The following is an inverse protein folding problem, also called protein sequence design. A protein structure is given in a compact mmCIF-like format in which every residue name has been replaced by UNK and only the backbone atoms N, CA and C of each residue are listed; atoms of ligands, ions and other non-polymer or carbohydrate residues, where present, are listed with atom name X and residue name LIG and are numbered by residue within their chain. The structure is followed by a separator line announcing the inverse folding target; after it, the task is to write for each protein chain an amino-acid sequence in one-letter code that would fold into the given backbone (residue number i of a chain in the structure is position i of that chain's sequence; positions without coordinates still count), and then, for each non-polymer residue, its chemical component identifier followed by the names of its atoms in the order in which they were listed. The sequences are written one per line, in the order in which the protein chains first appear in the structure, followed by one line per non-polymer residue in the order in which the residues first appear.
data_IF_316237046210
#
_entry.id   IF_316237046210
#
_cell.length_a   1.000
_cell.length_b   1.000
_cell.length_c   1.000
_cell.angle_alpha   90.00
_cell.angle_beta   90.00
_cell.angle_gamma   90.00
#
_symmetry.space_group_name_H-M   'P 1'
#
loop_
_entity.id
_entity.type
_entity.pdbx_description
1 polymer ?
#
# COMPACT_ATOMS: atom_id res chain seq x y z
N UNK A 1 7.89 -64.76 1.52
CA UNK A 1 8.30 -63.37 1.46
C UNK A 1 7.80 -62.29 0.42
N UNK A 2 8.66 -62.29 -0.80
CA UNK A 2 8.20 -61.36 -1.71
C UNK A 2 7.17 -60.59 -1.80
N UNK A 3 6.49 -61.77 -1.87
CA UNK A 3 4.63 -61.22 -2.25
C UNK A 3 3.98 -60.57 -1.09
N UNK A 4 4.45 -60.43 0.10
CA UNK A 4 3.96 -59.75 1.23
C UNK A 4 4.39 -59.00 1.23
N UNK A 5 5.70 -58.34 0.88
CA UNK A 5 6.82 -57.27 0.82
C UNK A 5 5.97 -56.27 -0.68
N UNK A 6 6.09 -56.80 -1.47
CA UNK A 6 4.72 -56.00 -2.49
C UNK A 6 3.80 -55.60 -2.72
N UNK A 7 2.75 -55.71 -1.31
CA UNK A 7 1.62 -55.50 -1.14
C UNK A 7 1.74 -54.30 0.24
N UNK A 8 2.61 -54.43 0.61
CA UNK A 8 2.75 -52.92 1.59
C UNK A 8 3.80 -52.08 0.94
N UNK A 9 4.06 -51.91 -0.21
CA UNK A 9 4.81 -51.21 -1.04
C UNK A 9 3.73 -50.68 -1.79
N UNK A 10 2.40 -51.21 -2.23
CA UNK A 10 1.59 -51.12 -2.96
C UNK A 10 0.78 -50.31 -2.17
N UNK A 11 0.40 -50.86 -0.62
CA UNK A 11 -0.59 -49.66 0.12
C UNK A 11 0.16 -48.77 0.71
N UNK A 12 1.51 -48.64 0.85
CA UNK A 12 2.12 -47.14 0.93
C UNK A 12 2.05 -46.37 -0.26
N UNK A 13 2.29 -46.28 -1.31
CA UNK A 13 1.47 -46.05 -2.63
C UNK A 13 0.37 -45.72 -2.80
N UNK A 14 -0.28 -46.21 -2.68
CA UNK A 14 -1.97 -46.10 -2.17
C UNK A 14 -2.18 -45.56 -1.20
N UNK A 15 -1.65 -44.79 -0.35
CA UNK A 15 -1.82 -43.57 0.62
C UNK A 15 -2.30 -42.34 -0.25
N UNK A 16 -3.08 -42.15 0.38
CA UNK A 16 -3.35 -40.65 -0.48
C UNK A 16 -2.45 -39.62 -0.13
N UNK A 17 -0.93 -39.09 -0.65
CA UNK A 17 -0.42 -37.74 -0.14
C UNK A 17 -1.45 -36.74 -0.40
N UNK A 18 -2.22 -36.55 0.87
CA UNK A 18 -3.13 -35.31 1.37
C UNK A 18 -1.80 -34.20 1.44
N UNK A 19 -1.97 -33.74 -0.05
CA UNK A 19 -1.53 -32.44 -0.24
C UNK A 19 -2.60 -31.96 0.29
N UNK A 20 -2.37 -31.53 1.64
CA UNK A 20 -2.97 -30.01 2.03
C UNK A 20 -2.82 -28.69 1.21
N UNK A 21 -3.93 -28.39 0.37
CA UNK A 21 -4.35 -27.59 -1.01
C UNK A 21 -4.44 -26.43 0.12
N UNK A 22 -2.60 -25.91 0.25
CA UNK A 22 -2.45 -24.82 0.82
C UNK A 22 -3.21 -23.53 0.20
N UNK A 23 -3.66 -22.79 0.67
CA UNK A 23 -4.52 -21.35 0.26
C UNK A 23 -3.48 -20.64 0.01
N UNK A 24 -2.98 -20.46 -0.98
CA UNK A 24 -2.22 -19.40 -1.42
C UNK A 24 -2.52 -18.50 -1.19
N UNK A 25 -2.47 -17.33 -0.52
CA UNK A 25 -3.08 -15.90 -0.43
C UNK A 25 -2.18 -15.52 -0.86
N UNK A 26 -3.00 -14.03 -1.40
CA UNK A 26 -2.26 -12.96 -1.74
C UNK A 26 -2.18 -11.68 -0.78
N UNK A 27 -1.97 -11.01 -0.94
CA UNK A 27 -1.40 -9.89 0.02
C UNK A 27 -2.69 -8.82 -0.08
N UNK A 28 -3.49 -8.63 -1.37
CA UNK A 28 -5.02 -8.47 -1.35
C UNK A 28 -5.30 -9.41 -0.01
N UNK A 29 -5.59 -10.64 -0.02
CA UNK A 29 -6.65 -11.51 0.43
C UNK A 29 -6.14 -11.76 1.94
N UNK A 30 -5.14 -11.04 2.13
CA UNK A 30 -4.79 -10.86 3.54
C UNK A 30 -5.29 -9.64 4.24
N UNK A 31 -5.11 -8.72 3.40
CA UNK A 31 -5.56 -7.11 4.02
C UNK A 31 -7.10 -7.17 3.91
N UNK A 32 -8.02 -7.70 3.26
CA UNK A 32 -9.40 -7.82 2.66
C UNK A 32 -10.12 -8.74 3.86
N UNK A 33 -9.09 -9.77 3.63
CA UNK A 33 -9.54 -10.75 4.78
C UNK A 33 -9.46 -10.44 6.24
N UNK A 34 -8.75 -9.74 6.64
CA UNK A 34 -8.26 -9.02 7.90
C UNK A 34 -9.38 -7.96 8.31
N UNK A 35 -10.09 -7.20 7.14
CA UNK A 35 -11.22 -6.63 7.41
C UNK A 35 -12.50 -6.87 7.18
N UNK A 36 -12.83 -7.87 6.56
CA UNK A 36 -13.92 -8.77 7.17
C UNK A 36 -14.04 -9.44 8.59
N UNK A 37 -13.05 -10.18 8.71
CA UNK A 37 -12.54 -10.91 10.18
C UNK A 37 -12.98 -9.86 11.26
N UNK A 38 -12.78 -8.63 10.90
CA UNK A 38 -13.41 -7.29 11.76
C UNK A 38 -14.57 -6.98 11.71
N UNK A 39 -15.30 -7.23 10.63
CA UNK A 39 -16.54 -6.79 10.43
C UNK A 39 -16.49 -6.01 9.38
N UNK A 40 -15.71 -5.07 9.17
CA UNK A 40 -15.31 -3.61 8.36
C UNK A 40 -16.22 -3.59 7.41
N UNK A 41 -16.83 -2.24 6.91
CA UNK A 41 -16.96 -2.43 6.00
C UNK A 41 -15.61 -1.23 4.84
N UNK A 42 -15.77 -1.86 3.97
CA UNK A 42 -14.44 -1.55 2.94
C UNK A 42 -14.47 0.02 2.45
N UNK A 43 -13.77 0.72 2.94
CA UNK A 43 -13.81 2.17 2.61
C UNK A 43 -13.00 2.70 1.47
N UNK A 44 -11.60 2.09 1.54
CA UNK A 44 -10.72 2.84 0.37
C UNK A 44 -9.59 1.55 0.59
N UNK A 45 -8.77 1.33 -1.03
CA UNK A 45 -7.28 0.84 -0.57
C UNK A 45 -6.60 2.22 -1.04
N UNK A 46 -5.21 1.97 -0.53
CA UNK A 46 -4.54 3.30 -1.05
C UNK A 46 -2.93 2.25 -1.54
N UNK A 47 -2.71 2.59 -2.27
CA UNK A 47 -1.45 2.29 -2.87
C UNK A 47 -0.38 3.46 -2.71
N UNK A 48 0.82 3.38 -2.60
CA UNK A 48 1.88 4.67 -2.72
C UNK A 48 3.00 3.87 -2.72
N UNK A 49 3.37 4.20 -3.76
CA UNK A 49 4.81 3.72 -4.86
C UNK A 49 6.39 4.86 -4.64
N UNK A 50 6.87 4.94 -3.63
CA UNK A 50 7.95 5.98 -3.80
C UNK A 50 9.25 5.42 -3.73
N UNK A 51 10.25 6.48 -4.03
CA UNK A 51 12.05 6.90 -3.93
C UNK A 51 12.33 7.01 -4.16
N UNK A 52 13.98 7.02 -4.66
CA UNK A 52 15.06 7.83 -5.16
C UNK A 52 15.04 7.38 -7.20
N UNK A 53 14.39 8.68 -7.62
CA UNK A 53 14.87 7.90 -9.32
C UNK A 53 16.05 9.20 -9.96
N UNK A 54 17.00 9.55 -9.16
CA UNK A 54 17.86 9.85 -9.69
C UNK A 54 18.63 10.91 -8.24
N UNK A 55 20.09 10.44 -8.62
CA UNK A 55 21.14 10.75 -7.55
C UNK A 55 21.67 12.20 -7.69
N UNK A 56 20.94 13.42 -8.15
CA UNK A 56 20.97 13.91 -8.71
C UNK A 56 19.62 15.53 -8.70
N UNK A 57 20.39 16.77 -8.47
CA UNK A 57 19.38 17.97 -8.15
C UNK A 57 19.30 18.00 -9.53
N UNK A 58 17.58 18.12 -10.39
CA UNK A 58 17.40 18.26 -12.14
C UNK A 58 16.50 19.72 -11.72
N UNK A 59 16.74 20.48 -12.80
CA UNK A 59 16.38 21.80 -13.40
C UNK A 59 14.47 21.41 -13.82
N UNK A 60 13.89 22.76 -13.62
CA UNK A 60 12.69 22.87 -13.79
C UNK A 60 12.00 22.26 -15.52
N UNK A 61 12.73 22.30 -16.02
CA UNK A 61 12.39 21.93 -17.54
C UNK A 61 12.44 20.26 -17.36
N UNK A 62 13.51 20.13 -16.90
CA UNK A 62 13.53 18.00 -16.43
C UNK A 62 12.85 17.49 -15.93
N UNK A 63 12.51 18.39 -14.37
CA UNK A 63 10.92 18.01 -13.45
C UNK A 63 9.98 18.04 -14.40
N UNK A 64 9.67 18.83 -15.54
CA UNK A 64 8.26 18.47 -15.94
C UNK A 64 8.26 17.95 -17.42
N UNK A 65 9.47 17.47 -17.30
CA UNK A 65 9.73 16.47 -18.66
C UNK A 65 9.32 15.05 -17.97
N UNK A 66 9.87 14.77 -17.02
CA UNK A 66 9.65 13.61 -16.23
C UNK A 66 8.04 13.82 -15.89
N UNK A 67 7.46 14.44 -15.20
CA UNK A 67 6.10 14.50 -14.78
C UNK A 67 5.21 14.52 -15.86
N UNK A 68 5.23 14.80 -17.23
CA UNK A 68 4.39 14.53 -18.35
C UNK A 68 4.88 12.85 -18.69
N UNK A 69 5.58 12.73 -18.74
CA UNK A 69 5.94 10.89 -19.41
C UNK A 69 5.30 10.21 -18.37
N UNK A 70 5.52 10.50 -17.33
CA UNK A 70 5.03 9.84 -15.69
C UNK A 70 3.25 9.78 -16.19
N UNK A 71 2.65 10.80 -16.65
CA UNK A 71 1.48 11.30 -16.14
C UNK A 71 0.66 10.17 -17.74
N UNK A 72 1.62 10.01 -18.89
CA UNK A 72 1.26 9.70 -19.69
C UNK A 72 1.27 8.00 -19.79
N UNK A 73 2.18 7.61 -18.70
CA UNK A 73 2.25 6.43 -18.78
C UNK A 73 1.33 6.02 -17.53
N UNK A 74 1.11 6.55 -17.02
CA UNK A 74 0.13 6.72 -15.98
C UNK A 74 -1.90 6.41 -16.56
N UNK A 75 -1.55 6.94 -17.74
CA UNK A 75 -2.94 7.39 -18.28
C UNK A 75 -3.42 8.22 -17.59
N UNK A 76 -3.18 9.34 -17.32
CA UNK A 76 -4.01 10.24 -16.31
C UNK A 76 -4.93 10.88 -17.10
N UNK A 77 -6.21 11.19 -17.20
CA UNK A 77 -7.36 11.41 -18.16
C UNK A 77 -7.69 13.15 -17.36
N UNK A 78 -8.02 13.43 -18.46
CA UNK A 78 -8.62 15.12 -18.06
C UNK A 78 -7.51 16.16 -18.94
N UNK A 79 -8.23 17.33 -19.06
CA UNK A 79 -7.66 19.06 -19.29
C UNK A 79 -6.80 18.92 -18.23
N UNK A 80 -5.78 19.82 -17.92
CA UNK A 80 -4.87 20.65 -17.16
C UNK A 80 -5.82 21.88 -16.75
N UNK A 81 -5.93 22.06 -15.16
CA UNK A 81 -7.17 22.94 -14.38
C UNK A 81 -6.05 24.27 -14.11
N UNK A 82 -6.41 25.61 -14.47
CA UNK A 82 -5.21 26.68 -13.84
C UNK A 82 -6.02 26.58 -12.43
N UNK A 83 -4.72 26.67 -11.54
CA UNK A 83 -5.05 26.88 -9.87
C UNK A 83 -5.94 27.83 -9.46
N UNK A 84 -6.12 29.04 -10.06
CA UNK A 84 -6.97 30.14 -9.93
C UNK A 84 -8.84 29.47 -10.08
N UNK A 85 -9.01 28.50 -10.09
CA UNK A 85 -10.30 27.93 -10.30
C UNK A 85 -10.43 26.95 -9.07
N UNK A 86 -10.60 27.67 -7.67
CA UNK A 86 -10.80 26.93 -6.39
C UNK A 86 -11.84 26.15 -6.18
N UNK A 87 -12.21 24.58 -5.67
CA UNK A 87 -12.37 23.66 -5.07
C UNK A 87 -13.44 23.03 -5.94
N UNK A 88 -12.35 22.65 -6.93
CA UNK A 88 -13.20 21.17 -7.74
C UNK A 88 -12.74 20.09 -7.27
N UNK A 89 -13.93 19.37 -6.43
CA UNK A 89 -13.93 17.81 -6.79
C UNK A 89 -13.85 17.68 -8.50
N UNK A 90 -12.53 16.87 -8.91
CA UNK A 90 -11.65 16.59 -9.87
C UNK A 90 -12.21 15.29 -10.36
N UNK A 91 -13.91 15.32 -10.92
CA UNK A 91 -14.07 13.47 -11.01
C UNK A 91 -14.00 13.43 -12.51
N UNK A 92 -12.19 13.40 -12.90
CA UNK A 92 -12.12 12.77 -13.78
C UNK A 92 -12.12 13.71 -14.97
N UNK A 93 -12.71 14.51 -15.01
CA UNK A 93 -12.67 15.65 -16.31
C UNK A 93 -11.39 17.09 -16.66
N UNK A 94 -10.63 16.86 -14.88
CA UNK A 94 -9.45 17.62 -14.90
C UNK A 94 -8.22 17.35 -14.26
N UNK A 95 -7.18 17.39 -14.44
CA UNK A 95 -6.22 17.39 -13.82
C UNK A 95 -5.30 18.68 -13.36
N UNK A 96 -4.69 18.48 -12.21
CA UNK A 96 -4.29 20.22 -11.69
C UNK A 96 -2.46 19.37 -11.31
N UNK A 97 -2.48 20.60 -11.73
CA UNK A 97 -0.78 20.63 -11.22
C UNK A 97 -0.55 21.60 -10.79
N UNK A 98 0.70 21.24 -9.10
CA UNK A 98 1.30 22.33 -8.14
C UNK A 98 3.06 22.57 -8.97
N UNK A 99 3.38 23.61 -8.51
CA UNK A 99 4.58 23.72 -8.98
C UNK A 99 5.43 24.40 -7.80
N UNK A 100 6.64 24.65 -6.98
CA UNK A 100 7.02 24.92 -6.15
C UNK A 100 8.64 25.08 -6.88
N UNK A 101 9.18 26.24 -6.86
CA UNK A 101 10.60 26.28 -7.21
C UNK A 101 11.73 27.48 -6.49
N UNK A 102 12.22 26.74 -6.00
CA UNK A 102 13.33 27.75 -5.05
C UNK A 102 14.69 27.58 -5.17
N UNK A 103 15.73 27.82 -4.45
CA UNK A 103 16.89 27.58 -4.59
C UNK A 103 17.34 26.48 -3.92
N UNK A 104 17.80 25.55 -4.80
CA UNK A 104 17.85 24.09 -4.19
C UNK A 104 16.84 23.38 -3.98
N UNK A 105 15.80 23.76 -4.43
CA UNK A 105 14.63 22.43 -4.40
C UNK A 105 13.39 22.82 -5.37
N UNK A 106 13.40 22.24 -6.44
CA UNK A 106 12.40 21.87 -7.25
C UNK A 106 11.01 21.50 -6.94
N UNK A 107 9.96 21.35 -7.01
CA UNK A 107 8.67 20.10 -6.72
C UNK A 107 7.47 20.56 -8.27
N UNK A 108 7.31 19.41 -7.90
CA UNK A 108 5.91 19.46 -9.39
C UNK A 108 5.23 17.87 -8.55
N UNK A 109 3.68 18.20 -8.24
CA UNK A 109 2.61 17.63 -7.88
C UNK A 109 1.88 17.54 -9.19
N UNK A 110 1.14 16.22 -9.31
CA UNK A 110 -0.23 16.38 -10.13
C UNK A 110 -1.06 15.78 -9.93
N UNK A 111 -2.29 16.04 -9.92
CA UNK A 111 -3.76 15.65 -9.37
C UNK A 111 -4.34 14.96 -9.87
N UNK A 112 -5.02 13.99 -10.17
CA UNK A 112 -5.86 13.65 -11.29
C UNK A 112 -6.43 12.24 -11.43
N UNK A 113 -7.01 11.64 -12.26
CA UNK A 113 -7.64 10.40 -12.30
C UNK A 113 -6.64 9.73 -13.19
N UNK A 114 -7.07 8.49 -13.07
CA UNK A 114 -6.91 7.07 -14.23
C UNK A 114 -7.98 6.87 -15.05
N UNK A 115 -8.17 5.89 -15.77
CA UNK A 115 -8.50 5.88 -16.64
C UNK A 115 -10.14 5.13 -15.64
N UNK A 116 -9.88 4.45 -14.98
CA UNK A 116 -10.93 3.59 -14.52
C UNK A 116 -11.63 4.62 -12.97
N UNK A 117 -11.05 5.93 -13.43
CA UNK A 117 -11.63 6.87 -12.59
C UNK A 117 -11.29 6.66 -10.79
N UNK A 118 -9.96 6.07 -11.08
CA UNK A 118 -8.96 6.33 -9.29
C UNK A 118 -8.27 7.43 -9.31
N UNK A 119 -8.98 7.74 -8.53
CA UNK A 119 -7.52 9.06 -7.68
C UNK A 119 -6.26 8.75 -8.10
N UNK A 120 -5.84 9.56 -8.32
CA UNK A 120 -3.73 9.38 -8.44
C UNK A 120 -3.49 10.57 -8.14
N UNK A 121 -2.38 11.01 -7.27
CA UNK A 121 -1.52 11.74 -7.49
C UNK A 121 0.06 11.32 -7.88
N UNK A 122 0.46 12.20 -8.19
CA UNK A 122 2.19 12.25 -8.72
C UNK A 122 2.84 13.10 -7.82
N UNK A 123 3.49 13.26 -7.62
CA UNK A 123 4.95 14.02 -5.87
C UNK A 123 6.41 13.40 -7.04
N UNK A 124 7.12 15.04 -7.75
CA UNK A 124 8.43 14.63 -7.93
C UNK A 124 8.81 15.81 -7.12
N UNK A 125 10.26 15.43 -6.54
CA UNK A 125 10.95 16.69 -5.30
C UNK A 125 12.59 16.24 -5.85
N UNK A 126 12.87 17.47 -5.74
CA UNK A 126 14.70 17.51 -6.09
C UNK A 126 15.10 18.53 -5.60
N UNK A 127 16.17 17.88 -4.27
CA UNK A 127 16.61 18.76 -3.63
C UNK A 127 18.17 18.86 -3.89
N UNK A 128 19.14 19.68 -3.65
CA UNK A 128 20.28 19.77 -3.37
C UNK A 128 20.67 20.08 -2.04
N UNK A 129 21.32 19.17 -1.39
CA UNK A 129 21.96 19.89 0.29
C UNK A 129 23.06 20.41 -0.20
N UNK A 130 23.09 21.33 0.09
CA UNK A 130 24.28 22.59 0.30
C UNK A 130 25.13 22.51 0.98
N UNK A 131 25.43 21.64 1.84
CA UNK A 131 26.51 21.55 2.77
C UNK A 131 27.88 20.41 1.73
N UNK A 132 26.94 19.48 1.56
CA UNK A 132 28.29 18.30 0.85
C UNK A 132 27.82 18.43 -0.64
N UNK A 133 26.80 19.53 -1.00
CA UNK A 133 26.81 19.95 -2.74
C UNK A 133 26.21 18.45 -3.79
N UNK A 134 25.72 17.54 -2.83
CA UNK A 134 24.95 16.03 -3.18
C UNK A 134 23.92 16.71 -3.74
N UNK A 135 22.94 16.75 -4.86
CA UNK A 135 21.45 16.35 -5.02
C UNK A 135 20.85 15.12 -5.03
N UNK A 136 19.31 15.34 -4.62
CA UNK A 136 18.63 13.71 -4.97
C UNK A 136 17.31 14.20 -5.64
N UNK A 137 16.59 13.60 -6.82
CA UNK A 137 15.09 13.71 -7.22
C UNK A 137 14.27 12.18 -6.80
N UNK A 138 13.01 12.40 -6.13
CA UNK A 138 12.42 11.77 -5.33
C UNK A 138 11.14 11.60 -6.26
N UNK A 139 10.53 10.76 -6.55
CA UNK A 139 9.52 10.53 -7.17
C UNK A 139 8.47 9.60 -6.08
N UNK A 140 7.16 10.57 -5.81
CA UNK A 140 6.03 9.33 -4.94
C UNK A 140 5.09 9.12 -5.95
N UNK A 141 4.12 8.38 -5.98
CA UNK A 141 2.94 7.79 -6.50
C UNK A 141 1.82 7.28 -5.62
N UNK A 142 0.68 8.25 -5.23
CA UNK A 142 -0.57 7.93 -4.19
C UNK A 142 -1.20 7.14 -5.39
N UNK A 143 -2.53 6.01 -5.01
CA UNK A 143 -3.75 5.55 -5.94
C UNK A 143 -4.19 5.59 -5.06
N UNK A 144 -5.47 5.84 -4.99
CA UNK A 144 -6.66 5.18 -4.50
C UNK A 144 -7.61 4.60 -5.18
N UNK A 145 -8.09 3.62 -4.44
CA UNK A 145 -9.38 2.20 -4.83
C UNK A 145 -10.41 2.01 -4.43
N UNK A 146 -11.35 1.66 -4.87
CA UNK A 146 -12.48 1.33 -4.02
C UNK A 146 -12.66 -0.37 -3.84
N UNK A 147 -13.29 -0.80 -3.45
CA UNK A 147 -13.42 -1.79 -3.28
C UNK A 147 -13.56 -3.12 -4.58
N UNK A 148 -14.75 -2.66 -5.84
CA UNK A 148 -15.00 -3.27 -6.45
C UNK A 148 -13.64 -3.44 -7.64
N UNK A 149 -12.65 -2.21 -7.51
CA UNK A 149 -11.41 -2.45 -8.61
C UNK A 149 -10.02 -2.72 -7.71
N UNK A 150 -10.25 -3.24 -6.69
CA UNK A 150 -8.98 -2.86 -5.47
C UNK A 150 -8.10 -4.65 -6.18
N UNK A 151 -7.41 -4.08 -7.30
CA UNK A 151 -6.54 -4.80 -8.01
C UNK A 151 -5.04 -4.05 -7.80
N UNK A 152 -4.29 -4.89 -6.87
CA UNK A 152 -3.03 -3.95 -6.74
C UNK A 152 -1.42 -4.44 -7.70
N UNK A 153 -1.32 -6.04 -8.31
CA UNK A 153 -0.25 -6.02 -8.75
C UNK A 153 0.02 -5.79 -10.09
N UNK A 154 -1.20 -5.55 -10.79
CA UNK A 154 -1.03 -4.96 -12.04
C UNK A 154 -0.36 -3.49 -12.29
N UNK A 155 -0.87 -2.43 -11.16
CA UNK A 155 -0.58 -1.10 -10.82
C UNK A 155 0.66 -0.97 -10.12
N UNK A 156 1.41 -2.21 -9.60
CA UNK A 156 2.86 -2.32 -8.67
C UNK A 156 3.48 -2.58 -10.01
N UNK A 157 3.04 -3.54 -11.07
CA UNK A 157 4.02 -3.68 -12.08
C UNK A 157 4.54 -2.63 -12.75
N UNK A 158 3.03 -1.67 -13.22
CA UNK A 158 3.53 -0.71 -14.49
C UNK A 158 4.35 0.27 -14.04
N UNK A 159 4.04 0.53 -12.35
CA UNK A 159 4.87 1.25 -11.46
C UNK A 159 6.58 1.17 -11.29
N UNK A 160 6.08 -0.42 -10.95
CA UNK A 160 8.03 -0.30 -11.03
C UNK A 160 8.32 -0.55 -12.37
N UNK A 161 7.83 -0.79 -13.42
CA UNK A 161 8.87 -0.33 -14.32
C UNK A 161 9.28 0.99 -14.98
N UNK A 162 8.41 2.08 -14.32
CA UNK A 162 9.13 3.38 -14.29
C UNK A 162 10.10 3.55 -13.86
N UNK A 163 10.39 3.25 -12.15
CA UNK A 163 11.27 3.05 -11.26
C UNK A 163 12.63 2.23 -12.27
N UNK A 164 12.44 1.27 -12.62
CA UNK A 164 13.41 0.33 -13.43
C UNK A 164 14.60 1.08 -14.51
N UNK A 165 13.18 2.09 -15.58
CA UNK A 165 13.51 2.80 -16.48
C UNK A 165 14.47 4.45 -15.76
N UNK A 166 14.59 4.30 -14.57
CA UNK A 166 15.62 5.36 -13.72
C UNK A 166 17.03 3.73 -13.19
N UNK A 167 17.04 3.31 -13.30
CA UNK A 167 18.15 1.64 -13.12
C UNK A 167 17.61 1.72 -11.23
N UNK A 168 16.64 2.11 -10.67
CA UNK A 168 16.19 2.22 -9.09
C UNK A 168 15.19 1.09 -9.01
N UNK A 169 14.80 1.15 -7.64
CA UNK A 169 13.70 -0.03 -7.38
C UNK A 169 12.77 1.03 -6.60
N UNK A 170 11.04 0.42 -6.60
CA UNK A 170 10.65 1.32 -5.52
C UNK A 170 10.18 0.27 -4.65
N UNK A 171 10.00 1.75 -3.54
CA UNK A 171 9.34 1.30 -2.02
C UNK A 171 8.01 1.16 -2.28
N UNK A 172 7.34 0.15 -1.90
CA UNK A 172 5.83 -0.07 -1.81
C UNK A 172 5.17 -0.19 -0.73
N UNK A 173 3.99 0.42 -0.37
CA UNK A 173 3.48 0.42 0.58
C UNK A 173 1.68 0.25 -0.02
N UNK A 174 0.78 -0.88 0.80
CA UNK A 174 -0.50 -1.11 0.39
C UNK A 174 -0.88 -0.68 1.75
N UNK A 175 -2.30 -0.17 1.68
CA UNK A 175 -3.01 -0.08 3.02
C UNK A 175 -4.37 -0.12 2.38
N UNK A 176 -5.33 -0.95 3.08
CA UNK A 176 -6.94 -1.17 3.32
C UNK A 176 -7.74 -0.12 4.24
N UNK A 177 -8.07 0.73 4.34
CA UNK A 177 -8.93 1.44 4.93
C UNK A 177 -10.61 1.13 5.22
N UNK A 178 -10.96 0.55 6.46
CA UNK A 178 -12.01 0.31 6.25
C UNK A 178 -12.63 0.72 7.79
N UNK A 179 -14.28 0.77 7.71
CA UNK A 179 -15.38 1.29 9.12
C UNK A 179 -16.05 0.41 9.72
N UNK A 180 -16.47 0.94 10.75
CA UNK A 180 -17.24 -0.03 11.58
C UNK A 180 -18.40 1.17 12.26
N UNK A 181 -20.17 1.27 12.08
CA UNK A 181 -20.13 2.12 13.22
C UNK A 181 -20.58 1.95 14.14
N UNK A 182 -19.78 3.38 14.58
CA UNK A 182 -20.01 4.25 16.05
C UNK A 182 -18.47 3.45 16.61
N UNK A 183 -19.05 3.39 18.49
CA UNK A 183 -17.30 2.93 19.04
C UNK A 183 -17.40 1.20 19.36
N UNK A 184 -16.22 0.69 19.04
CA UNK A 184 -16.10 -0.91 19.27
C UNK A 184 -15.51 -1.07 20.59
N UNK A 185 -16.11 -2.29 21.27
CA UNK A 185 -15.79 -2.52 22.48
C UNK A 185 -14.14 -2.69 22.61
N UNK A 186 -13.52 -2.43 23.61
CA UNK A 186 -11.83 -3.41 23.25
C UNK A 186 -12.01 -4.72 23.17
N UNK A 187 -12.16 -5.23 23.88
CA UNK A 187 -12.98 -6.30 23.80
C UNK A 187 -13.12 -7.48 23.03
N UNK A 188 -13.76 -6.48 22.18
CA UNK A 188 -13.93 -7.44 20.74
C UNK A 188 -13.21 -6.80 19.58
N UNK A 189 -12.10 -5.71 19.91
CA UNK A 189 -11.34 -5.53 19.21
C UNK A 189 -10.19 -6.50 19.61
N UNK A 190 -9.88 -7.09 20.47
CA UNK A 190 -8.93 -7.76 20.70
C UNK A 190 -9.14 -9.64 20.32
N UNK A 191 -10.64 -9.46 20.69
CA UNK A 191 -10.84 -10.92 19.97
C UNK A 191 -10.85 -11.45 18.44
N UNK A 192 -11.32 -10.32 17.72
CA UNK A 192 -11.44 -10.44 16.06
C UNK A 192 -9.85 -9.60 15.48
N UNK A 193 -9.49 -9.27 16.23
CA UNK A 193 -8.02 -9.09 15.78
C UNK A 193 -6.77 -10.10 15.38
N UNK A 194 -7.20 -10.70 17.41
CA UNK A 194 -6.09 -11.85 17.34
C UNK A 194 -6.76 -13.03 16.41
N UNK A 195 -7.88 -13.03 16.10
CA UNK A 195 -8.53 -14.46 15.52
C UNK A 195 -8.30 -13.91 13.76
N UNK A 196 -8.02 -12.47 13.61
CA UNK A 196 -7.68 -12.70 11.99
C UNK A 196 -6.29 -12.42 11.53
N UNK A 197 -5.77 -11.89 12.65
CA UNK A 197 -3.97 -12.26 12.72
C UNK A 197 -3.49 -14.13 12.40
N UNK A 198 -4.32 -14.54 13.47
CA UNK A 198 -3.81 -16.10 13.62
C UNK A 198 -4.40 -16.91 12.09
N UNK A 199 -5.80 -16.36 11.84
CA UNK A 199 -5.80 -16.56 10.17
C UNK A 199 -4.57 -16.67 9.00
N UNK A 200 -4.69 -15.47 9.11
CA UNK A 200 -3.12 -15.24 7.96
C UNK A 200 -1.78 -15.62 8.58
N UNK A 201 -1.53 -16.52 9.50
CA UNK A 201 -0.61 -17.25 10.11
C UNK A 201 0.63 -15.90 10.79
N UNK A 202 -0.11 -14.97 11.55
CA UNK A 202 0.86 -13.49 11.35
C UNK A 202 0.87 -13.79 12.99
N UNK A 203 1.81 -13.19 13.24
CA UNK A 203 3.04 -13.03 14.54
C UNK A 203 3.07 -11.81 14.97
N UNK A 204 2.15 -11.38 15.86
CA UNK A 204 2.33 -9.97 16.35
C UNK A 204 3.89 -9.93 17.00
N UNK A 205 4.46 -8.83 16.61
CA UNK A 205 5.92 -8.47 16.98
C UNK A 205 5.92 -7.43 17.69
N UNK A 206 4.68 -6.55 17.66
CA UNK A 206 4.82 -5.29 18.88
C UNK A 206 3.25 -5.07 18.66
N UNK A 207 2.46 -4.35 20.21
CA UNK A 207 1.23 -4.10 20.56
C UNK A 207 1.28 -2.58 20.85
N UNK A 208 0.45 -1.63 20.81
CA UNK A 208 0.16 -0.86 21.12
C UNK A 208 -1.34 -0.54 21.30
N UNK A 209 -1.73 -0.03 22.20
CA UNK A 209 -2.72 0.57 22.52
C UNK A 209 -3.37 1.38 24.00
N UNK A 210 -4.09 2.39 23.68
CA UNK A 210 -4.61 3.32 24.21
C UNK A 210 -6.27 3.72 24.67
N UNK A 211 -6.66 4.32 24.73
CA UNK A 211 -8.20 4.96 24.97
C UNK A 211 -8.85 4.60 23.69
N UNK A 212 -8.25 5.34 22.43
CA UNK A 212 -8.91 5.67 21.35
C UNK A 212 -8.67 4.51 20.50
N UNK A 213 -7.31 4.14 20.63
CA UNK A 213 -6.34 3.41 19.28
C UNK A 213 -5.77 1.86 20.09
N UNK A 214 -5.61 1.05 18.70
CA UNK A 214 -5.28 -0.33 19.41
C UNK A 214 -4.38 -0.64 17.73
N UNK A 215 -2.89 -0.96 18.26
CA UNK A 215 -2.07 -0.94 16.74
C UNK A 215 -1.24 -2.44 17.26
N UNK A 216 -1.26 -3.13 15.99
CA UNK A 216 -0.39 -4.27 16.25
C UNK A 216 0.59 -4.22 14.64
N UNK A 217 1.63 -4.53 15.27
CA UNK A 217 2.78 -4.57 14.24
C UNK A 217 2.99 -6.55 13.92
N UNK A 218 2.85 -6.80 13.04
CA UNK A 218 2.54 -7.93 12.32
C UNK A 218 3.68 -8.87 11.36
N UNK A 219 4.22 -9.77 11.94
CA UNK A 219 4.49 -10.66 10.88
C UNK A 219 4.00 -11.76 10.05
N UNK A 220 3.74 -11.78 8.92
CA UNK A 220 3.01 -13.12 8.62
C UNK A 220 3.65 -13.83 7.02
N UNK A 221 3.76 -14.97 6.92
CA UNK A 221 4.45 -15.88 5.91
C UNK A 221 3.74 -15.91 4.67
N UNK A 222 2.54 -14.82 4.49
CA UNK A 222 1.87 -14.97 3.29
C UNK A 222 2.12 -13.55 2.36
N UNK A 223 3.28 -12.56 2.95
CA UNK A 223 3.86 -11.08 2.06
C UNK A 223 4.90 -11.53 2.22
N UNK A 224 5.49 -11.57 1.11
CA UNK A 224 7.24 -11.56 0.78
C UNK A 224 7.95 -10.11 1.52
N UNK A 225 7.58 -9.28 0.81
CA UNK A 225 8.24 -8.07 1.53
C UNK A 225 8.23 -7.36 2.77
N UNK A 226 9.29 -7.12 3.44
CA UNK A 226 9.21 -7.28 5.15
C UNK A 226 10.09 -5.86 5.28
N UNK A 227 9.97 -4.93 6.30
CA UNK A 227 10.95 -3.97 6.61
C UNK A 227 11.55 -4.71 8.21
N UNK A 228 12.38 -4.22 8.49
CA UNK A 228 12.95 -4.41 10.10
C UNK A 228 12.68 -3.54 10.78
N UNK A 229 12.09 -4.10 12.00
CA UNK A 229 11.55 -3.25 13.36
C UNK A 229 12.22 -3.62 14.42
N UNK A 230 13.21 -2.96 14.65
CA UNK A 230 14.72 -3.31 15.57
C UNK A 230 15.62 -3.99 14.97
N UNK A 231 15.63 -5.27 15.07
CA UNK A 231 16.04 -7.22 14.73
C UNK A 231 14.34 -7.66 14.49
N UNK A 232 13.79 -7.42 14.28
CA UNK A 232 12.62 -8.92 13.51
C UNK A 232 12.21 -8.15 12.25
N UNK A 233 11.33 -9.24 11.86
CA UNK A 233 11.04 -8.78 10.46
C UNK A 233 9.64 -8.07 10.69
N UNK A 234 8.90 -7.24 10.14
CA UNK A 234 7.55 -6.81 10.08
C UNK A 234 6.72 -6.67 8.69
N UNK A 235 5.88 -7.05 8.38
CA UNK A 235 5.35 -7.01 6.83
C UNK A 235 3.68 -6.65 7.05
N UNK A 236 3.26 -6.42 8.00
CA UNK A 236 1.84 -6.34 8.06
C UNK A 236 1.10 -5.06 9.39
N UNK A 237 0.94 -4.06 9.22
CA UNK A 237 0.20 -3.44 10.40
C UNK A 237 -1.10 -3.19 10.51
N UNK A 238 -1.82 -3.20 11.90
CA UNK A 238 -3.44 -3.22 11.47
C UNK A 238 -3.41 -2.11 12.93
N UNK A 239 -3.65 -1.01 12.37
CA UNK A 239 -4.77 -0.06 13.18
C UNK A 239 -6.00 0.30 13.30
N UNK A 240 -6.14 0.31 14.63
CA UNK A 240 -7.60 0.46 14.48
C UNK A 240 -8.23 1.82 15.59
N UNK A 241 -8.84 2.69 15.36
CA UNK A 241 -9.25 4.08 16.10
C UNK A 241 -10.81 4.53 15.56
N UNK A 242 -10.77 4.70 17.08
CA UNK A 242 -12.54 5.12 17.43
C UNK A 242 -12.17 6.98 17.04
N UNK A 243 -13.08 7.73 16.00
CA UNK A 243 -13.27 8.70 16.24
C UNK A 243 -14.72 9.57 16.33
N UNK A 244 -14.44 10.19 17.35
CA UNK A 244 -15.70 10.87 18.16
C UNK A 244 -16.38 11.98 17.22
N UNK A 245 -15.75 11.90 16.71
CA UNK A 245 -16.53 13.29 15.43
C UNK A 245 -17.39 12.85 14.67
N UNK A 246 -17.49 11.74 14.14
CA UNK A 246 -17.94 11.11 12.91
C UNK A 246 -18.77 9.77 13.60
N UNK A 247 -18.24 9.28 14.82
CA UNK A 247 -18.67 8.43 15.46
C UNK A 247 -18.78 7.08 14.88
N UNK A 248 -17.40 6.99 14.06
CA UNK A 248 -16.86 5.53 13.34
C UNK A 248 -15.69 5.10 14.24
N UNK A 249 -15.95 3.94 13.85
CA UNK A 249 -13.84 3.48 14.18
C UNK A 249 -13.66 2.68 13.29
N UNK A 250 -12.32 3.44 12.46
CA UNK A 250 -11.82 2.87 11.10
C UNK A 250 -10.92 1.84 11.60
N UNK A 251 -10.42 0.94 10.87
CA UNK A 251 -9.65 0.02 10.12
C UNK A 251 -8.34 0.54 9.38
N UNK A 252 -7.54 0.73 9.56
CA UNK A 252 -6.19 0.33 8.59
C UNK A 252 -5.84 -0.63 8.88
N UNK A 253 -5.17 -1.10 7.98
CA UNK A 253 -4.49 -2.54 7.39
C UNK A 253 -3.62 -2.56 6.02
N UNK A 254 -2.08 -1.93 6.83
CA UNK A 254 -1.14 -1.84 5.59
C UNK A 254 -0.13 -2.70 5.94
N UNK A 255 1.03 -3.00 4.37
CA UNK A 255 1.74 -3.58 4.33
C UNK A 255 2.85 -2.49 3.56
N UNK A 256 4.18 -2.43 4.38
CA UNK A 256 4.51 -3.07 5.72
C UNK A 256 4.12 -2.54 6.69
N UNK A 257 3.98 -1.23 6.75
CA UNK A 257 3.57 -0.11 7.59
C UNK A 257 2.65 0.95 6.90
N UNK A 258 1.95 1.03 7.36
CA UNK A 258 0.38 2.47 7.29
C UNK A 258 1.91 3.64 7.67
N UNK A 259 1.37 4.09 6.29
CA UNK A 259 2.21 5.81 6.08
C UNK A 259 1.31 6.89 6.21
N UNK A 260 0.04 6.49 5.80
CA UNK A 260 -0.75 7.64 6.26
C UNK A 260 -1.28 7.94 7.68
N UNK A 261 -1.74 9.04 8.39
CA UNK A 261 -1.63 9.33 9.65
C UNK A 261 -3.27 8.79 9.74
N UNK A 262 -3.47 8.00 11.09
CA UNK A 262 -4.50 7.62 11.79
C UNK A 262 -5.19 8.23 12.72
#
# INVERSE_FOLDING_TARGET
MKRIFLFVIILFLLLPTFSTANMKYSERDVLTGILKELKGEFLEGEINIGGVILDEFISKERIKEIGREIKDELKLIGEELDQNQGDLFLEGKYYLVEEIYEEGFNHLAIYGYSEEQNPVTIMLSSYLNPDINIGETTLFINIIKDEKNFHINGIIESIGKIFDSFGKTAEITTCVVGTIDGRVDPQYIEKYASRAIKKFKGKVVEKYTDPLITSYTIYTPYIDNYIFSLEKRVNLNLAIRYNDYENQTYIWIGTPIITTGY
#
